data_IF_367702742480
#
_entry.id   IF_367702742480
#
_cell.length_a   1.000
_cell.length_b   1.000
_cell.length_c   1.000
_cell.angle_alpha   90.00
_cell.angle_beta   90.00
_cell.angle_gamma   90.00
#
_symmetry.space_group_name_H-M   'P 1'
#
loop_
_entity.id
_entity.type
_entity.pdbx_description
1 polymer ?
#
# COMPACT_ATOMS: atom_id res chain seq x y z
N UNK A 1 19.27 -8.06 -4.62
CA UNK A 1 19.14 -7.62 -6.05
C UNK A 1 18.87 -9.52 -6.75
N UNK A 2 17.92 -9.27 -7.41
CA UNK A 2 17.47 -10.29 -7.99
C UNK A 2 17.76 -10.59 -9.49
N UNK A 3 17.93 -9.33 -9.87
CA UNK A 3 18.32 -9.46 -12.15
C UNK A 3 19.12 -10.31 -12.43
N UNK A 4 18.99 -11.16 -13.24
CA UNK A 4 19.95 -11.67 -13.70
C UNK A 4 19.90 -13.13 -13.12
N UNK A 5 19.45 -13.37 -11.95
CA UNK A 5 19.89 -14.80 -11.47
C UNK A 5 18.90 -15.82 -11.66
N UNK A 6 18.94 -16.94 -11.62
CA UNK A 6 17.59 -17.86 -11.32
C UNK A 6 17.21 -18.22 -10.59
N UNK A 7 15.68 -18.42 -10.37
CA UNK A 7 14.94 -18.57 -9.71
C UNK A 7 13.65 -19.55 -9.50
N UNK A 8 13.54 -19.78 -8.27
CA UNK A 8 12.20 -21.00 -8.35
C UNK A 8 11.18 -19.80 -7.88
N UNK A 9 9.70 -20.49 -8.63
CA UNK A 9 8.83 -19.59 -8.54
C UNK A 9 7.85 -20.25 -8.02
N UNK A 10 6.98 -20.98 -6.91
CA UNK A 10 5.96 -21.25 -6.41
C UNK A 10 4.98 -20.16 -6.51
N UNK A 11 3.72 -21.10 -7.04
CA UNK A 11 2.97 -20.22 -7.45
C UNK A 11 1.68 -21.02 -6.05
N UNK A 12 0.81 -19.76 -6.10
CA UNK A 12 -0.61 -19.88 -5.28
C UNK A 12 -1.73 -20.22 -5.48
N UNK A 13 -1.86 -19.43 -6.72
CA UNK A 13 -2.87 -19.10 -7.65
C UNK A 13 -3.06 -18.37 -8.57
N UNK A 14 -4.45 -17.57 -8.94
CA UNK A 14 -4.34 -16.54 -9.66
C UNK A 14 -5.67 -15.64 -8.47
N UNK A 15 -5.15 -14.42 -8.55
CA UNK A 15 -6.05 -13.39 -7.75
C UNK A 15 -7.25 -13.03 -9.41
N UNK A 16 -8.18 -12.05 -8.37
CA UNK A 16 -9.44 -11.74 -9.32
C UNK A 16 -9.11 -11.14 -10.19
N UNK A 17 -8.09 -10.26 -10.62
CA UNK A 17 -7.03 -9.70 -11.91
C UNK A 17 -7.01 -10.41 -12.58
N UNK A 18 -6.67 -12.11 -12.60
CA UNK A 18 -6.11 -12.68 -13.10
C UNK A 18 -4.50 -13.34 -13.09
N UNK A 19 -3.91 -12.28 -12.53
CA UNK A 19 -2.58 -12.06 -12.13
C UNK A 19 -2.34 -13.37 -11.52
N UNK A 20 -1.01 -14.00 -11.73
CA UNK A 20 -0.71 -15.25 -10.41
C UNK A 20 0.07 -14.59 -9.51
N UNK A 21 -0.49 -15.23 -8.16
CA UNK A 21 0.46 -15.08 -6.89
C UNK A 21 1.39 -16.06 -6.85
N UNK A 22 2.53 -15.53 -6.49
CA UNK A 22 3.83 -16.75 -6.46
C UNK A 22 4.80 -15.83 -5.37
N UNK A 23 5.15 -16.85 -4.74
CA UNK A 23 6.35 -17.00 -4.07
C UNK A 23 7.65 -16.63 -4.88
N UNK A 24 8.68 -15.88 -4.42
CA UNK A 24 10.22 -16.48 -5.59
C UNK A 24 10.98 -16.33 -4.57
N UNK A 25 11.71 -17.83 -4.65
CA UNK A 25 12.95 -18.71 -4.01
C UNK A 25 13.89 -18.24 -4.63
N UNK A 26 15.41 -17.63 -4.15
CA UNK A 26 16.48 -18.18 -4.98
C UNK A 26 17.16 -19.46 -4.87
N UNK A 27 17.92 -19.63 -6.29
CA UNK A 27 18.31 -21.21 -5.68
C UNK A 27 19.15 -21.33 -4.07
N UNK A 28 19.84 -20.22 -3.63
CA UNK A 28 20.09 -20.41 -2.48
C UNK A 28 19.23 -20.17 -1.19
N UNK A 29 18.03 -20.62 -1.92
CA UNK A 29 16.93 -20.84 -0.66
C UNK A 29 16.16 -19.38 -0.07
N UNK A 30 16.98 -18.18 -0.53
CA UNK A 30 16.48 -17.01 -0.11
C UNK A 30 15.20 -16.72 -0.52
N UNK A 31 13.97 -16.40 0.46
CA UNK A 31 12.61 -16.18 -0.06
C UNK A 31 12.65 -14.46 0.02
N UNK A 32 12.52 -14.18 -1.71
CA UNK A 32 12.75 -12.58 -2.32
C UNK A 32 11.48 -11.72 -1.36
N UNK A 33 10.60 -12.28 -1.02
CA UNK A 33 9.39 -11.40 -0.57
C UNK A 33 9.37 -10.99 0.70
N UNK A 34 10.36 -12.00 1.25
CA UNK A 34 10.78 -11.83 3.11
C UNK A 34 11.98 -10.63 3.25
N UNK A 35 12.59 -10.85 2.36
CA UNK A 35 13.55 -10.13 2.11
C UNK A 35 13.69 -8.62 2.38
N UNK A 36 12.44 -8.36 0.97
CA UNK A 36 11.70 -6.94 0.87
C UNK A 36 11.13 -6.54 1.60
N UNK A 37 9.68 -7.59 2.53
CA UNK A 37 9.28 -6.31 3.89
C UNK A 37 10.66 -6.72 4.66
N UNK A 38 11.54 -6.75 4.76
CA UNK A 38 12.73 -7.22 6.33
C UNK A 38 13.45 -5.77 5.57
N UNK A 39 13.21 -4.89 4.32
CA UNK A 39 14.33 -4.18 3.73
C UNK A 39 12.98 -2.64 4.29
N UNK A 40 12.22 -3.19 4.11
CA UNK A 40 11.14 -1.74 4.47
C UNK A 40 10.29 -0.87 3.20
N UNK A 41 10.48 -2.14 2.21
CA UNK A 41 10.34 -2.14 0.75
C UNK A 41 8.44 -2.56 0.34
N UNK A 42 8.11 -3.24 1.46
CA UNK A 42 6.99 -3.71 0.93
C UNK A 42 6.43 -3.97 1.97
N UNK A 43 4.38 -4.14 1.70
CA UNK A 43 3.74 -4.32 2.96
C UNK A 43 3.52 -5.71 2.90
N UNK A 44 3.67 -6.09 4.53
CA UNK A 44 2.80 -7.52 4.52
C UNK A 44 1.19 -7.31 4.10
N UNK A 45 0.95 -8.43 2.83
CA UNK A 45 -0.91 -8.59 3.09
C UNK A 45 -1.52 -9.24 3.25
N UNK A 46 -1.97 -8.68 4.76
CA UNK A 46 -2.48 -10.12 5.76
C UNK A 46 -3.84 -10.64 5.05
N UNK A 47 -4.35 -10.60 3.79
CA UNK A 47 -5.36 -10.82 2.95
C UNK A 47 -4.53 -12.54 2.80
N UNK A 48 -3.46 -12.80 2.11
CA UNK A 48 -2.87 -13.82 1.12
C UNK A 48 -1.95 -14.34 1.79
N UNK A 49 -1.18 -13.75 3.54
CA UNK A 49 -0.22 -14.38 4.31
C UNK A 49 -0.80 -13.74 5.50
N UNK A 50 -2.18 -14.14 5.67
CA UNK A 50 -2.65 -14.26 7.75
C UNK A 50 -1.97 -15.05 8.52
N UNK A 51 -1.21 -16.47 7.95
CA UNK A 51 -0.94 -17.32 8.63
C UNK A 51 0.80 -17.06 9.20
N UNK A 52 1.21 -15.82 8.28
CA UNK A 52 2.68 -16.07 8.04
C UNK A 52 3.26 -15.33 9.05
N UNK A 53 3.51 -15.64 10.46
CA UNK A 53 4.26 -15.36 11.79
C UNK A 53 5.49 -14.29 11.82
N UNK A 54 6.44 -14.91 10.64
CA UNK A 54 8.03 -14.33 10.16
C UNK A 54 7.03 -13.30 9.11
N UNK A 55 6.64 -12.68 8.42
CA UNK A 55 6.28 -11.72 7.71
C UNK A 55 5.78 -10.65 8.45
N UNK A 56 5.19 -11.08 9.89
CA UNK A 56 4.88 -9.78 10.66
C UNK A 56 5.96 -9.55 11.70
N UNK A 57 6.86 -10.48 12.06
CA UNK A 57 7.95 -10.15 12.65
C UNK A 57 8.57 -9.15 11.68
N UNK A 58 8.79 -9.34 10.43
CA UNK A 58 9.95 -8.59 9.88
C UNK A 58 9.47 -6.98 9.22
N UNK A 59 8.23 -7.51 9.35
CA UNK A 59 7.57 -5.69 9.02
C UNK A 59 7.72 -5.33 10.61
N UNK A 60 7.30 -5.56 11.46
CA UNK A 60 7.85 -4.76 12.91
C UNK A 60 9.45 -4.34 13.25
N UNK A 61 10.30 -5.46 12.33
CA UNK A 61 11.86 -4.93 12.69
C UNK A 61 12.01 -3.69 11.50
N UNK A 62 11.39 -3.57 10.38
CA UNK A 62 11.23 -2.75 9.46
C UNK A 62 10.78 -1.57 10.13
N UNK A 63 9.72 -1.45 10.63
CA UNK A 63 8.96 -0.41 11.74
C UNK A 63 10.14 0.09 12.41
N UNK A 64 10.46 -0.49 13.13
CA UNK A 64 11.42 -0.27 14.57
C UNK A 64 12.52 0.64 13.80
N UNK A 65 13.36 -0.09 12.90
CA UNK A 65 14.07 0.22 11.88
C UNK A 65 14.11 1.69 11.07
N UNK A 66 12.93 2.19 10.83
CA UNK A 66 12.51 3.18 10.09
C UNK A 66 12.96 3.05 8.50
N UNK A 67 12.75 1.91 8.13
CA UNK A 67 13.27 1.48 6.64
C UNK A 67 12.70 1.77 5.95
N UNK A 68 13.28 2.07 4.94
CA UNK A 68 12.33 2.45 3.52
C UNK A 68 11.21 3.72 3.67
N UNK A 69 10.09 2.48 3.18
CA UNK A 69 8.30 3.32 3.55
C UNK A 69 8.24 3.49 4.96
N UNK A 70 8.89 2.49 6.15
CA UNK A 70 8.57 3.16 7.66
C UNK A 70 9.16 4.48 8.23
N UNK A 71 10.15 5.18 7.30
CA UNK A 71 11.00 6.12 7.52
C UNK A 71 9.64 7.69 7.91
N UNK A 72 8.24 7.52 6.71
CA UNK A 72 7.56 8.34 7.21
C UNK A 72 6.42 8.01 8.48
N UNK A 73 6.28 9.04 9.64
CA UNK A 73 5.52 8.84 10.63
C UNK A 73 3.96 8.01 10.63
N UNK A 74 3.61 8.84 9.06
CA UNK A 74 2.27 7.99 8.81
C UNK A 74 2.25 7.04 7.85
N UNK A 75 2.62 5.68 7.63
CA UNK A 75 2.83 5.10 6.37
C UNK A 75 1.27 4.64 6.23
N UNK A 76 0.68 5.04 4.99
CA UNK A 76 -0.60 4.62 4.44
C UNK A 76 -0.51 3.29 3.55
N UNK A 77 -0.82 2.27 4.42
CA UNK A 77 -1.08 0.93 3.07
C UNK A 77 -1.59 1.16 1.98
N UNK A 78 -1.06 0.77 0.78
CA UNK A 78 -2.16 0.93 -0.72
C UNK A 78 -3.37 0.29 -0.75
N UNK A 79 -3.63 -0.73 0.32
CA UNK A 79 -5.21 -1.05 -0.03
C UNK A 79 -5.67 -0.24 1.04
N UNK A 80 -5.29 0.91 1.82
CA UNK A 80 -6.44 1.61 2.42
C UNK A 80 -6.52 3.24 1.82
N UNK A 81 -5.51 3.09 1.14
CA UNK A 81 -5.27 4.51 -0.20
C UNK A 81 -6.06 4.28 -0.97
N UNK A 82 -6.35 2.68 -1.43
CA UNK A 82 -7.41 2.79 -3.05
C UNK A 82 -8.70 2.94 -1.95
N UNK A 83 -9.04 2.25 -1.31
CA UNK A 83 -10.42 2.09 -0.27
C UNK A 83 -11.03 3.56 -0.21
N UNK A 84 -9.95 4.75 -0.37
CA UNK A 84 -10.76 5.77 0.19
C UNK A 84 -10.64 6.89 -1.26
N UNK A 85 -10.33 6.23 -2.37
CA UNK A 85 -10.70 6.39 -3.30
C UNK A 85 -12.51 6.28 -4.18
N UNK A 86 -12.95 5.34 -3.55
CA UNK A 86 -14.27 4.69 -4.52
C UNK A 86 -15.32 5.13 -3.09
N UNK A 87 -15.50 6.82 -2.27
CA UNK A 87 -16.62 7.31 -2.23
C UNK A 87 -16.21 8.97 -2.19
N UNK A 88 -16.66 9.46 -3.58
CA UNK A 88 -17.06 10.69 -3.07
C UNK A 88 -17.89 10.59 -2.68
N UNK A 89 -18.52 10.24 -1.26
CA UNK A 89 -20.34 10.82 -0.70
C UNK A 89 -20.13 11.91 -1.58
N UNK A 90 -21.74 12.01 -2.15
CA UNK A 90 -22.27 13.41 -2.84
C UNK A 90 -22.27 14.38 -1.08
N UNK A 91 -21.49 15.76 -1.09
CA UNK A 91 -21.99 16.39 -0.34
C UNK A 91 -22.98 16.17 0.21
N UNK A 92 -23.83 16.07 1.43
CA UNK A 92 -25.04 16.06 1.30
C UNK A 92 -25.40 17.64 1.54
N UNK A 93 -25.91 18.35 1.54
CA UNK A 93 -26.32 19.62 1.36
C UNK A 93 -26.29 20.00 2.97
N UNK A 94 -25.67 21.17 3.06
CA UNK A 94 -25.98 21.89 4.59
C UNK A 94 -27.01 22.86 4.15
N UNK A 95 -28.49 22.62 4.36
CA UNK A 95 -29.37 23.53 4.08
C UNK A 95 -28.49 24.97 5.28
N UNK A 96 -27.78 25.82 4.49
CA UNK A 96 -27.13 26.97 5.54
C UNK A 96 -28.65 27.91 5.05
N UNK A 97 -29.53 28.13 6.09
CA UNK A 97 -30.49 29.45 6.18
C UNK A 97 -29.58 30.40 6.63
N UNK A 98 -30.03 31.61 5.78
CA UNK A 98 -29.37 32.90 6.37
C UNK A 98 -27.60 33.53 6.43
N UNK A 99 -27.45 33.95 5.25
CA UNK A 99 -27.45 35.45 5.38
C UNK A 99 -27.09 36.16 3.95
N UNK A 100 -27.76 36.93 3.78
CA UNK A 100 -27.27 37.91 2.77
C UNK A 100 -26.51 39.01 2.70
N UNK A 101 -25.45 39.04 1.61
CA UNK A 101 -24.50 39.80 1.65
C UNK A 101 -23.69 39.71 -0.22
N UNK A 102 -24.21 40.89 -1.25
CA UNK A 102 -23.54 41.37 -2.29
C UNK A 102 -22.12 41.20 -1.80
N UNK A 103 -20.86 40.87 -2.25
CA UNK A 103 -20.00 42.03 -3.32
C UNK A 103 -19.06 40.91 -4.19
N UNK A 104 -18.72 42.00 -5.64
CA UNK A 104 -18.37 41.36 -6.58
C UNK A 104 -17.26 40.81 -6.71
N UNK A 105 -16.90 40.01 -7.80
CA UNK A 105 -15.87 39.96 -8.44
C UNK A 105 -14.26 39.94 -7.79
N UNK A 106 -13.51 38.70 -8.29
CA UNK A 106 -12.28 39.05 -9.70
C UNK A 106 -11.87 37.23 -9.81
N UNK A 107 -11.49 36.74 -10.79
CA UNK A 107 -10.39 36.42 -11.70
C UNK A 107 -9.81 34.94 -11.03
N UNK A 108 -10.02 33.84 -12.30
CA UNK A 108 -8.91 32.75 -12.11
C UNK A 108 -7.57 32.73 -12.12
N UNK A 109 -6.57 31.90 -12.63
CA UNK A 109 -6.63 30.51 -12.23
C UNK A 109 -5.68 29.69 -11.99
N UNK A 110 -5.42 28.37 -11.95
CA UNK A 110 -4.52 27.43 -11.00
C UNK A 110 -2.73 27.19 -11.77
N UNK A 111 -2.31 27.93 -11.43
CA UNK A 111 -0.73 26.71 -11.65
C UNK A 111 -0.47 25.58 -10.91
#
# INVERSE_FOLDING_TARGET
MVFGKDVTVLTHGKDKSGRSLADVFLLDGTHVNHTLVKDGWYWWYRKYASGDTVLEGLEKEAREGKKGLWANPQPVPPWEWRKRKGRCRALSTVKSSMFSGLHNALIAPWI
#
